data_IF_147191358222
#
_entry.id   IF_147191358222
#
_cell.length_a   1.000
_cell.length_b   1.000
_cell.length_c   1.000
_cell.angle_alpha   90.00
_cell.angle_beta   90.00
_cell.angle_gamma   90.00
#
_symmetry.space_group_name_H-M   'P 1'
#
loop_
_entity.id
_entity.type
_entity.pdbx_description
1 polymer ?
#
# COMPACT_ATOMS: atom_id res chain seq x y z
N UNK A 1 -11.87 34.13 -30.04
CA UNK A 1 -10.64 33.15 -30.71
C UNK A 1 -9.76 32.47 -29.21
N UNK A 2 -9.49 33.83 -28.30
CA UNK A 2 -8.46 34.07 -27.17
C UNK A 2 -9.63 32.62 -26.11
N UNK A 3 -10.57 32.84 -25.88
CA UNK A 3 -11.33 31.84 -24.50
C UNK A 3 -11.47 30.40 -25.06
N UNK A 4 -11.41 29.97 -26.50
CA UNK A 4 -11.13 29.13 -26.63
C UNK A 4 -9.95 28.25 -26.90
N UNK A 5 -8.59 28.86 -26.67
CA UNK A 5 -7.11 28.28 -26.54
C UNK A 5 -7.00 28.46 -25.14
N UNK A 6 -7.65 29.42 -24.05
CA UNK A 6 -7.68 29.18 -22.99
C UNK A 6 -8.55 28.24 -21.91
N UNK A 7 -9.41 27.75 -22.89
CA UNK A 7 -10.31 26.57 -22.19
C UNK A 7 -9.38 25.15 -22.12
N UNK A 8 -9.33 24.61 -24.18
CA UNK A 8 -8.47 24.31 -23.78
C UNK A 8 -7.53 23.67 -23.12
N UNK A 9 -6.64 24.63 -22.90
CA UNK A 9 -5.19 24.89 -22.06
C UNK A 9 -5.78 24.42 -20.75
N UNK A 10 -6.72 25.22 -19.85
CA UNK A 10 -7.49 24.62 -19.07
C UNK A 10 -7.71 22.35 -18.86
N UNK A 11 -8.37 22.50 -19.90
CA UNK A 11 -8.51 20.84 -19.81
C UNK A 11 -7.61 19.69 -19.83
N UNK A 12 -6.40 20.86 -21.38
CA UNK A 12 -5.64 19.23 -21.27
C UNK A 12 -4.68 19.69 -19.52
N UNK A 13 -4.76 20.99 -19.16
CA UNK A 13 -4.07 20.57 -17.48
C UNK A 13 -4.99 19.77 -16.72
N UNK A 14 -6.18 20.00 -16.41
CA UNK A 14 -7.04 19.15 -15.42
C UNK A 14 -6.37 17.73 -15.84
N UNK A 15 -6.66 17.46 -17.07
CA UNK A 15 -5.87 16.09 -17.15
C UNK A 15 -5.05 15.43 -17.12
N UNK A 16 -3.86 16.04 -17.52
CA UNK A 16 -2.32 15.83 -16.88
C UNK A 16 -2.38 15.85 -15.18
N UNK A 17 -3.01 16.92 -15.09
CA UNK A 17 -2.91 16.37 -13.02
C UNK A 17 -3.91 15.45 -12.60
N UNK A 18 -5.05 15.21 -13.23
CA UNK A 18 -6.05 13.59 -12.67
C UNK A 18 -5.64 12.48 -13.68
N UNK A 19 -4.59 12.19 -14.21
CA UNK A 19 -3.23 11.63 -14.64
C UNK A 19 -1.97 11.05 -14.29
N UNK A 20 -1.53 11.83 -13.15
CA UNK A 20 -0.75 12.25 -12.41
C UNK A 20 -1.05 11.56 -10.74
N UNK A 21 -2.31 11.60 -10.56
CA UNK A 21 -2.93 11.14 -9.21
C UNK A 21 -3.18 9.67 -9.22
N UNK A 22 -3.29 9.10 -10.30
CA UNK A 22 -3.54 7.37 -10.29
C UNK A 22 -2.27 6.49 -10.39
N UNK A 23 -2.20 6.01 -9.45
CA UNK A 23 -1.07 5.08 -9.46
C UNK A 23 -2.16 3.43 -9.70
N UNK A 24 -2.21 2.70 -10.70
CA UNK A 24 -2.89 1.73 -11.10
C UNK A 24 -1.98 0.32 -10.59
N UNK A 25 -2.81 0.44 -8.99
CA UNK A 25 -2.25 -0.73 -8.57
C UNK A 25 -2.88 -1.80 -8.25
N UNK A 26 -2.84 -3.09 -8.58
CA UNK A 26 -3.97 -4.10 -9.33
C UNK A 26 -4.79 -4.69 -8.43
N UNK A 27 -3.91 -3.97 -7.10
CA UNK A 27 -5.20 -4.75 -5.89
C UNK A 27 -5.81 -3.08 -4.84
N UNK A 28 -5.86 -2.97 -3.60
CA UNK A 28 -7.00 -1.77 -3.17
C UNK A 28 -6.65 -0.27 -3.95
N UNK A 29 -5.07 -0.29 -4.40
CA UNK A 29 -4.66 0.95 -4.34
C UNK A 29 -4.01 1.33 -3.17
N UNK A 30 -3.83 0.52 -2.23
CA UNK A 30 -3.11 0.64 -0.79
C UNK A 30 -1.59 0.04 -1.03
N UNK A 31 -0.64 0.83 0.14
CA UNK A 31 0.38 0.13 -0.16
C UNK A 31 0.86 -1.04 1.00
N UNK A 32 0.65 -2.05 0.58
CA UNK A 32 0.64 -3.48 1.41
C UNK A 32 2.12 -3.49 2.02
N UNK A 33 1.76 -3.31 3.41
CA UNK A 33 2.73 -3.64 4.83
C UNK A 33 2.94 -4.93 5.10
N UNK A 34 3.67 -5.80 5.09
CA UNK A 34 3.71 -7.26 5.72
C UNK A 34 4.47 -6.95 7.18
N UNK A 35 4.26 -7.44 8.31
CA UNK A 35 4.88 -7.19 9.48
C UNK A 35 5.22 -8.71 10.06
N UNK A 36 6.53 -8.30 10.58
CA UNK A 36 6.68 -10.39 11.28
C UNK A 36 5.96 -10.34 12.57
N UNK A 37 5.84 -9.12 13.26
CA UNK A 37 5.53 -9.12 14.69
C UNK A 37 4.32 -8.44 14.91
N UNK A 38 3.58 -8.78 16.13
CA UNK A 38 1.93 -7.93 16.69
C UNK A 38 2.26 -6.65 17.10
N UNK A 39 3.51 -6.39 17.36
CA UNK A 39 3.51 -4.55 17.82
C UNK A 39 3.76 -4.34 16.67
N UNK A 40 4.63 -4.47 15.37
CA UNK A 40 4.90 -3.78 13.98
C UNK A 40 3.61 -3.48 13.69
N UNK A 41 2.65 -4.74 13.40
CA UNK A 41 1.33 -4.52 13.15
C UNK A 41 0.64 -3.55 13.67
N UNK A 42 0.35 -3.50 14.78
CA UNK A 42 -0.51 -2.99 15.94
C UNK A 42 0.18 -1.25 15.84
N UNK A 43 1.10 -1.16 15.67
CA UNK A 43 1.81 0.81 15.01
C UNK A 43 1.24 0.88 13.78
N UNK A 44 1.38 -0.06 12.76
CA UNK A 44 1.29 0.32 11.33
C UNK A 44 -0.38 0.88 11.35
N UNK A 45 -1.08 -0.58 11.78
CA UNK A 45 -2.58 0.34 12.09
C UNK A 45 -3.36 1.25 12.49
N UNK A 46 -2.41 2.14 13.88
CA UNK A 46 -2.54 2.96 14.60
C UNK A 46 -2.01 4.21 13.43
N UNK A 47 -1.11 4.38 12.83
CA UNK A 47 -0.50 5.03 12.03
C UNK A 47 -1.28 5.24 10.60
N UNK A 48 -1.26 3.77 10.43
CA UNK A 48 -2.05 4.06 8.69
C UNK A 48 -3.42 4.05 8.31
N UNK A 49 -4.19 3.77 9.07
CA UNK A 49 -5.47 3.24 9.53
C UNK A 49 -6.35 3.01 8.09
N UNK A 50 -6.29 3.37 7.94
CA UNK A 50 -7.36 2.97 6.19
C UNK A 50 -6.38 3.29 5.47
N UNK A 51 -5.24 4.14 5.18
CA UNK A 51 -4.41 4.41 4.24
C UNK A 51 -3.31 3.09 3.38
N UNK A 52 -3.11 1.81 4.57
CA UNK A 52 -2.96 1.19 4.44
C UNK A 52 -3.18 -0.04 4.37
N UNK A 53 -2.55 -1.44 3.71
CA UNK A 53 -3.14 -2.78 4.03
C UNK A 53 -2.18 -3.09 4.86
N UNK A 54 -2.44 -3.90 5.95
CA UNK A 54 -1.24 -4.41 6.73
C UNK A 54 -1.36 -5.85 6.74
N UNK A 55 -0.50 -6.77 6.68
CA UNK A 55 -0.55 -8.11 7.01
C UNK A 55 0.41 -8.54 8.38
N UNK A 56 0.06 -9.25 8.96
CA UNK A 56 0.90 -9.95 9.99
C UNK A 56 1.12 -11.11 9.29
N UNK A 57 2.68 -11.49 9.79
CA UNK A 57 2.90 -12.97 9.72
C UNK A 57 2.94 -14.13 10.91
N UNK A 58 3.52 -13.07 11.82
CA UNK A 58 3.57 -14.37 12.78
C UNK A 58 2.63 -13.86 13.72
N UNK A 59 1.27 -14.92 14.08
CA UNK A 59 -0.30 -14.64 14.85
C UNK A 59 -0.23 -14.38 16.38
N UNK A 60 -0.47 -13.76 16.55
CA UNK A 60 -0.58 -12.97 17.90
C UNK A 60 -0.89 -13.87 18.87
N UNK A 61 0.45 -13.98 20.06
CA UNK A 61 0.70 -15.12 21.32
C UNK A 61 1.70 -15.94 20.47
N UNK A 62 1.49 -16.45 19.57
CA UNK A 62 2.81 -17.35 19.10
C UNK A 62 4.24 -17.17 19.07
N UNK A 63 5.07 -17.97 19.20
CA UNK A 63 6.27 -18.04 19.63
C UNK A 63 7.23 -17.72 18.15
N UNK A 64 8.07 -16.48 18.02
CA UNK A 64 8.84 -16.51 16.90
C UNK A 64 9.63 -17.63 16.39
N UNK A 65 9.81 -18.44 17.69
CA UNK A 65 11.30 -19.41 17.53
C UNK A 65 10.45 -20.60 16.78
N UNK A 66 9.13 -20.70 16.75
CA UNK A 66 8.43 -22.14 16.47
C UNK A 66 7.48 -22.11 15.36
N UNK A 67 7.59 -20.21 14.50
CA UNK A 67 6.92 -20.34 13.54
C UNK A 67 7.99 -20.35 11.78
N UNK A 68 7.30 -21.21 11.29
CA UNK A 68 7.86 -21.86 10.31
C UNK A 68 7.41 -21.24 9.07
N UNK A 69 7.63 -19.91 7.79
CA UNK A 69 7.32 -19.70 6.82
C UNK A 69 6.47 -20.65 5.97
N UNK A 70 5.32 -20.25 5.69
CA UNK A 70 4.54 -21.02 4.51
C UNK A 70 5.32 -20.67 3.25
N UNK A 71 4.85 -21.27 2.53
CA UNK A 71 4.83 -20.55 0.79
C UNK A 71 3.91 -19.43 0.42
N UNK A 72 3.25 -19.64 1.06
CA UNK A 72 2.06 -18.13 0.79
C UNK A 72 2.49 -16.84 1.77
N UNK A 73 3.36 -17.18 2.65
CA UNK A 73 3.95 -15.93 3.73
C UNK A 73 5.02 -15.48 2.90
N UNK A 74 6.02 -16.05 2.06
CA UNK A 74 6.98 -15.97 1.33
C UNK A 74 6.13 -15.13 -0.10
N UNK A 75 5.72 -15.57 -0.31
CA UNK A 75 4.69 -14.57 -1.63
C UNK A 75 4.41 -13.42 -0.92
N UNK A 76 3.48 -13.44 0.30
CA UNK A 76 3.48 -12.34 0.83
C UNK A 76 4.03 -11.61 0.86
N UNK A 77 5.28 -11.51 1.60
CA UNK A 77 6.83 -11.12 1.39
C UNK A 77 7.65 -10.00 0.30
N UNK A 78 7.46 -11.29 -0.81
CA UNK A 78 8.04 -10.81 -1.95
C UNK A 78 6.91 -9.87 -2.66
N UNK A 79 6.05 -9.58 -2.51
CA UNK A 79 4.78 -8.62 -3.04
C UNK A 79 4.54 -7.37 -2.26
N UNK A 80 5.42 -7.37 -0.86
CA UNK A 80 4.76 -6.78 0.07
C UNK A 80 5.84 -5.39 -0.89
N UNK A 81 4.97 -4.12 -0.40
CA UNK A 81 5.88 -2.94 -0.65
C UNK A 81 6.81 -2.46 0.56
N UNK A 82 6.72 -2.70 1.58
CA UNK A 82 7.42 -2.58 2.84
C UNK A 82 7.26 -3.71 3.57
N UNK A 83 8.12 -4.47 3.83
CA UNK A 83 8.53 -5.09 4.82
C UNK A 83 9.18 -5.01 6.18
N UNK A 84 8.21 -5.12 7.34
CA UNK A 84 9.00 -4.68 8.81
C UNK A 84 9.29 -6.20 9.55
N UNK A 85 10.39 -6.22 9.93
CA UNK A 85 10.93 -7.06 10.73
C UNK A 85 12.12 -6.88 11.61
#
# INVERSE_FOLDING_TARGET
>A
MRRAGAAVLAAVLALTLAGCGRQDRPQSGKPNVVCTLFPYYDFVRQIGGDAVDVQLLVPAGRETHSFEPTPLDVIAVSEAEVFIY
#
